data_IF_864141890367
#
_entry.id   IF_864141890367
#
_cell.length_a   1.000
_cell.length_b   1.000
_cell.length_c   1.000
_cell.angle_alpha   90.00
_cell.angle_beta   90.00
_cell.angle_gamma   90.00
#
_symmetry.space_group_name_H-M   'P 1'
#
loop_
_entity.id
_entity.type
_entity.pdbx_description
1 polymer ?
2 non-polymer ?
3 non-polymer ?
4 water ?
#
# COMPACT_ATOMS: atom_id res chain seq x y z
N UNK A 11 -28.25 8.18 12.30
CA UNK A 11 -26.97 7.81 12.85
C UNK A 11 -26.00 7.31 11.80
N UNK A 12 -25.51 8.22 10.95
CA UNK A 12 -24.59 7.91 9.87
C UNK A 12 -25.15 6.83 8.95
N UNK A 13 -26.42 6.99 8.57
CA UNK A 13 -27.08 6.01 7.71
C UNK A 13 -26.52 6.06 6.29
N UNK A 14 -26.04 7.23 5.84
CA UNK A 14 -25.49 7.33 4.50
C UNK A 14 -24.18 6.57 4.39
N UNK A 15 -23.35 6.61 5.43
CA UNK A 15 -22.05 5.94 5.37
C UNK A 15 -22.21 4.42 5.33
N UNK A 16 -23.14 3.88 6.13
CA UNK A 16 -23.34 2.44 6.14
C UNK A 16 -24.03 1.93 4.89
N UNK A 17 -24.79 2.77 4.20
CA UNK A 17 -25.33 2.38 2.91
C UNK A 17 -24.25 2.33 1.84
N UNK A 18 -23.22 3.16 1.98
CA UNK A 18 -22.08 3.09 1.08
C UNK A 18 -21.29 1.81 1.32
N UNK A 19 -21.05 1.48 2.60
CA UNK A 19 -20.36 0.23 2.92
C UNK A 19 -21.17 -0.98 2.49
N UNK A 20 -22.50 -0.89 2.53
CA UNK A 20 -23.34 -2.00 2.08
C UNK A 20 -23.24 -2.15 0.56
N UNK A 21 -23.31 -1.05 -0.18
CA UNK A 21 -23.20 -1.12 -1.64
C UNK A 21 -21.84 -1.66 -2.06
N UNK A 22 -20.78 -1.27 -1.34
CA UNK A 22 -19.44 -1.79 -1.64
C UNK A 22 -19.35 -3.27 -1.36
N UNK A 23 -20.05 -3.74 -0.31
CA UNK A 23 -20.00 -5.16 0.04
C UNK A 23 -20.75 -6.00 -0.99
N UNK A 24 -21.89 -5.52 -1.48
CA UNK A 24 -22.67 -6.26 -2.45
C UNK A 24 -21.96 -6.39 -3.80
N UNK A 25 -20.83 -5.71 -3.99
CA UNK A 25 -20.00 -5.86 -5.17
C UNK A 25 -18.71 -6.62 -4.85
N UNK A 26 -18.75 -7.52 -3.86
CA UNK A 26 -17.59 -8.30 -3.47
C UNK A 26 -17.98 -9.75 -3.15
N UNK A 27 -18.99 -10.27 -3.85
CA UNK A 27 -19.38 -11.67 -3.72
C UNK A 27 -19.14 -12.49 -4.98
N UNK A 28 -19.18 -11.86 -6.16
CA UNK A 28 -18.83 -12.54 -7.40
C UNK A 28 -17.33 -12.78 -7.52
N UNK A 29 -16.53 -12.29 -6.58
CA UNK A 29 -15.08 -12.48 -6.64
C UNK A 29 -14.64 -13.79 -5.99
N UNK A 30 -15.50 -14.41 -5.17
CA UNK A 30 -15.17 -15.72 -4.63
C UNK A 30 -14.93 -16.74 -5.73
N UNK A 31 -15.49 -16.53 -6.91
CA UNK A 31 -15.14 -17.29 -8.10
C UNK A 31 -14.21 -16.52 -9.03
N UNK A 32 -14.19 -15.19 -8.95
CA UNK A 32 -13.29 -14.40 -9.78
C UNK A 32 -11.89 -14.29 -9.18
N UNK A 33 -11.71 -14.67 -7.92
CA UNK A 33 -10.37 -14.78 -7.35
C UNK A 33 -9.69 -16.08 -7.75
N UNK A 34 -10.47 -17.16 -7.87
CA UNK A 34 -9.92 -18.39 -8.41
C UNK A 34 -9.48 -18.25 -9.85
N UNK A 35 -10.12 -17.34 -10.59
CA UNK A 35 -9.65 -17.01 -11.93
C UNK A 35 -8.25 -16.42 -11.89
N UNK A 36 -7.99 -15.55 -10.90
CA UNK A 36 -6.69 -14.91 -10.79
C UNK A 36 -5.69 -15.82 -10.09
N UNK A 37 -6.13 -16.55 -9.06
CA UNK A 37 -5.23 -17.44 -8.33
C UNK A 37 -4.67 -18.53 -9.23
N UNK A 38 -5.44 -18.96 -10.24
CA UNK A 38 -4.94 -19.97 -11.15
C UNK A 38 -3.88 -19.44 -12.10
N UNK A 39 -4.09 -18.22 -12.62
CA UNK A 39 -3.11 -17.63 -13.53
C UNK A 39 -1.81 -17.35 -12.81
N UNK A 40 -1.89 -16.92 -11.55
CA UNK A 40 -0.69 -16.60 -10.78
C UNK A 40 0.17 -17.84 -10.60
N UNK A 41 -0.45 -18.96 -10.20
CA UNK A 41 0.31 -20.19 -9.98
C UNK A 41 0.95 -20.72 -11.25
N UNK A 42 0.43 -20.35 -12.42
CA UNK A 42 1.08 -20.72 -13.67
C UNK A 42 2.36 -19.90 -13.88
N UNK A 43 2.24 -18.56 -13.79
CA UNK A 43 3.43 -17.72 -13.89
C UNK A 43 4.38 -17.97 -12.73
N UNK A 44 3.85 -18.35 -11.57
CA UNK A 44 4.71 -18.71 -10.44
C UNK A 44 5.48 -19.99 -10.72
N UNK A 45 4.80 -21.00 -11.25
CA UNK A 45 5.45 -22.29 -11.50
C UNK A 45 6.38 -22.21 -12.71
N UNK A 46 6.06 -21.38 -13.70
CA UNK A 46 6.88 -21.32 -14.91
C UNK A 46 8.10 -20.42 -14.73
N UNK A 47 7.99 -19.37 -13.90
CA UNK A 47 9.15 -18.53 -13.61
C UNK A 47 10.22 -19.30 -12.86
N UNK A 48 9.86 -20.40 -12.18
CA UNK A 48 10.85 -21.21 -11.49
C UNK A 48 11.70 -22.04 -12.45
N UNK A 49 11.28 -22.17 -13.71
CA UNK A 49 12.10 -22.87 -14.69
C UNK A 49 13.30 -22.04 -15.14
N UNK A 50 13.20 -20.72 -15.04
CA UNK A 50 14.33 -19.86 -15.38
C UNK A 50 15.38 -19.89 -14.26
N UNK A 51 16.62 -19.60 -14.64
CA UNK A 51 17.72 -19.64 -13.68
C UNK A 51 17.64 -18.49 -12.69
N UNK A 52 17.17 -17.32 -13.15
CA UNK A 52 17.15 -16.14 -12.28
C UNK A 52 16.09 -16.26 -11.20
N UNK A 53 14.83 -16.45 -11.60
CA UNK A 53 13.69 -16.42 -10.69
C UNK A 53 13.39 -17.79 -10.09
N UNK A 54 14.41 -18.51 -9.64
CA UNK A 54 14.22 -19.84 -9.07
C UNK A 54 13.53 -19.79 -7.71
N UNK A 55 13.52 -18.64 -7.05
CA UNK A 55 12.97 -18.55 -5.71
C UNK A 55 11.76 -17.65 -5.57
N UNK A 56 11.06 -17.40 -6.68
CA UNK A 56 9.88 -16.54 -6.62
C UNK A 56 8.78 -17.20 -5.80
N UNK A 57 7.83 -16.39 -5.36
CA UNK A 57 6.74 -16.88 -4.54
C UNK A 57 5.66 -15.83 -4.38
N UNK A 58 4.50 -16.29 -3.94
CA UNK A 58 3.41 -15.38 -3.60
C UNK A 58 3.75 -14.67 -2.30
N UNK A 59 3.71 -13.33 -2.32
CA UNK A 59 4.21 -12.56 -1.19
C UNK A 59 3.33 -12.73 0.05
N UNK A 60 2.10 -12.22 0.00
CA UNK A 60 1.23 -12.25 1.16
C UNK A 60 1.06 -13.68 1.69
N UNK A 61 1.12 -13.81 3.02
CA UNK A 61 1.01 -15.13 3.64
C UNK A 61 -0.37 -15.73 3.39
N UNK A 62 -1.43 -15.00 3.75
CA UNK A 62 -2.76 -15.38 3.31
C UNK A 62 -2.96 -15.31 1.81
N UNK A 63 -2.06 -14.63 1.11
CA UNK A 63 -2.01 -14.53 -0.35
C UNK A 63 -3.23 -13.85 -0.94
N UNK A 64 -4.08 -13.25 -0.12
CA UNK A 64 -5.28 -12.61 -0.64
C UNK A 64 -4.90 -11.30 -1.31
N UNK A 65 -5.23 -11.19 -2.60
CA UNK A 65 -4.78 -10.09 -3.43
C UNK A 65 -5.69 -8.89 -3.21
N UNK A 66 -5.09 -7.76 -2.81
CA UNK A 66 -5.87 -6.60 -2.40
C UNK A 66 -5.84 -5.57 -3.52
N UNK A 67 -7.03 -5.16 -3.94
CA UNK A 67 -7.15 -4.13 -4.98
C UNK A 67 -6.78 -2.77 -4.41
N UNK A 68 -6.01 -2.01 -5.18
CA UNK A 68 -5.74 -0.62 -4.81
C UNK A 68 -7.04 0.17 -4.78
N UNK A 69 -7.89 -0.02 -5.80
CA UNK A 69 -9.20 0.61 -5.84
C UNK A 69 -10.21 -0.26 -5.10
N UNK A 70 -10.84 0.31 -4.08
CA UNK A 70 -11.87 -0.41 -3.34
C UNK A 70 -13.15 -0.53 -4.15
N UNK A 71 -13.32 0.29 -5.18
CA UNK A 71 -14.53 0.32 -5.99
C UNK A 71 -14.40 -0.41 -7.32
N UNK A 72 -13.22 -0.98 -7.60
CA UNK A 72 -12.98 -1.73 -8.82
C UNK A 72 -12.76 -3.20 -8.47
N UNK A 73 -13.82 -4.00 -8.32
CA UNK A 73 -13.63 -5.42 -7.97
C UNK A 73 -13.01 -6.24 -9.07
N UNK A 74 -12.81 -5.66 -10.26
CA UNK A 74 -12.32 -6.43 -11.38
C UNK A 74 -10.80 -6.52 -11.42
N UNK A 75 -10.11 -5.46 -10.99
CA UNK A 75 -8.65 -5.41 -11.05
C UNK A 75 -8.04 -5.78 -9.70
N UNK A 76 -7.00 -6.60 -9.76
CA UNK A 76 -6.29 -7.08 -8.58
C UNK A 76 -4.86 -6.55 -8.58
N UNK A 77 -4.14 -6.82 -7.50
CA UNK A 77 -2.73 -6.47 -7.40
C UNK A 77 -2.03 -7.52 -6.57
N UNK A 78 -0.96 -8.08 -7.11
CA UNK A 78 -0.23 -9.16 -6.45
C UNK A 78 1.26 -8.87 -6.57
N UNK A 79 2.01 -9.29 -5.55
CA UNK A 79 3.46 -9.14 -5.52
C UNK A 79 4.13 -10.50 -5.52
N UNK A 80 5.20 -10.62 -6.29
CA UNK A 80 6.00 -11.84 -6.35
C UNK A 80 7.30 -11.63 -5.58
N UNK A 81 7.55 -12.51 -4.63
CA UNK A 81 8.68 -12.40 -3.71
C UNK A 81 9.70 -13.51 -4.01
N UNK A 82 10.97 -13.13 -4.14
CA UNK A 82 12.04 -14.07 -4.41
C UNK A 82 13.14 -13.91 -3.36
N UNK A 83 13.56 -15.01 -2.76
CA UNK A 83 14.66 -14.97 -1.81
C UNK A 83 15.99 -14.78 -2.53
N UNK A 84 16.90 -14.07 -1.88
CA UNK A 84 18.21 -13.75 -2.45
C UNK A 84 19.25 -13.84 -1.35
N UNK A 85 20.51 -14.07 -1.73
CA UNK A 85 21.60 -14.04 -0.74
C UNK A 85 21.66 -12.69 -0.04
N UNK A 86 22.47 -12.65 1.02
CA UNK A 86 22.53 -11.47 1.89
C UNK A 86 22.79 -10.21 1.08
N UNK A 87 21.86 -9.26 1.18
CA UNK A 87 21.86 -8.05 0.37
C UNK A 87 22.43 -6.90 1.20
N UNK A 88 23.18 -6.01 0.52
CA UNK A 88 23.68 -4.78 1.13
C UNK A 88 23.20 -3.60 0.31
N UNK A 89 22.81 -2.53 1.00
CA UNK A 89 22.14 -1.40 0.37
C UNK A 89 22.99 -0.14 0.48
N UNK A 90 22.80 0.77 -0.48
CA UNK A 90 23.43 2.08 -0.49
C UNK A 90 22.36 3.12 -0.77
N UNK A 91 22.25 4.11 0.12
CA UNK A 91 21.22 5.12 0.00
C UNK A 91 21.50 6.03 -1.19
N UNK A 92 20.45 6.30 -1.99
CA UNK A 92 20.57 7.09 -3.20
C UNK A 92 20.19 8.54 -2.90
N UNK A 93 21.17 9.44 -3.00
CA UNK A 93 20.93 10.88 -3.03
C UNK A 93 20.04 11.33 -1.86
N UNK A 94 20.26 10.74 -0.69
CA UNK A 94 19.56 11.06 0.54
C UNK A 94 18.05 10.85 0.43
N UNK A 95 17.58 10.18 -0.62
CA UNK A 95 16.21 9.69 -0.63
C UNK A 95 16.10 8.53 0.35
N UNK A 96 15.29 8.69 1.38
CA UNK A 96 15.29 7.74 2.49
C UNK A 96 14.68 6.39 2.13
N UNK A 97 14.05 6.26 0.97
CA UNK A 97 13.40 5.02 0.58
C UNK A 97 14.02 4.32 -0.62
N UNK A 98 14.81 5.03 -1.43
CA UNK A 98 15.39 4.46 -2.64
C UNK A 98 16.84 4.06 -2.38
N UNK A 99 17.20 2.89 -2.87
CA UNK A 99 18.51 2.29 -2.57
C UNK A 99 19.06 1.57 -3.79
N UNK A 100 20.38 1.52 -3.87
CA UNK A 100 21.08 0.59 -4.76
C UNK A 100 21.32 -0.71 -4.01
N UNK A 101 21.36 -1.82 -4.76
CA UNK A 101 21.48 -3.15 -4.18
C UNK A 101 22.83 -3.75 -4.56
N UNK A 102 23.51 -4.33 -3.58
CA UNK A 102 24.75 -5.06 -3.82
C UNK A 102 24.62 -6.47 -3.28
N UNK A 103 25.73 -7.20 -3.18
CA UNK A 103 25.74 -8.54 -2.64
C UNK A 103 26.90 -8.72 -1.67
N UNK A 104 26.63 -9.41 -0.56
CA UNK A 104 27.63 -9.64 0.48
C UNK A 104 28.56 -10.78 0.07
N UNK A 110 26.14 -16.21 -7.77
CA UNK A 110 24.77 -16.70 -7.58
C UNK A 110 23.97 -16.43 -8.86
N UNK A 111 22.81 -17.07 -9.02
CA UNK A 111 22.12 -17.02 -10.32
C UNK A 111 21.80 -15.60 -10.80
N UNK A 112 21.61 -14.65 -9.91
CA UNK A 112 21.21 -13.30 -10.31
C UNK A 112 22.38 -12.46 -10.82
N UNK A 113 23.59 -13.04 -10.90
CA UNK A 113 24.75 -12.27 -11.36
C UNK A 113 24.60 -11.80 -12.80
N UNK A 114 23.72 -12.45 -13.58
CA UNK A 114 23.51 -12.03 -14.98
C UNK A 114 22.90 -10.64 -15.08
N UNK A 115 22.35 -10.11 -13.99
CA UNK A 115 21.74 -8.79 -13.96
C UNK A 115 22.65 -7.73 -13.37
N UNK A 116 23.89 -8.08 -13.06
CA UNK A 116 24.81 -7.12 -12.46
C UNK A 116 25.28 -6.10 -13.50
N UNK A 117 25.30 -4.83 -13.09
CA UNK A 117 25.90 -3.75 -13.87
C UNK A 117 27.04 -3.19 -13.02
N UNK A 118 28.16 -3.91 -13.01
CA UNK A 118 29.24 -3.60 -12.08
C UNK A 118 28.93 -4.18 -10.71
N UNK A 119 28.81 -3.31 -9.72
CA UNK A 119 28.36 -3.74 -8.39
C UNK A 119 26.86 -3.56 -8.21
N UNK A 120 26.28 -2.53 -8.84
CA UNK A 120 24.85 -2.26 -8.68
C UNK A 120 24.05 -3.32 -9.41
N UNK A 121 23.15 -3.98 -8.68
CA UNK A 121 22.21 -4.90 -9.31
C UNK A 121 21.21 -4.10 -10.12
N UNK A 122 21.12 -4.39 -11.41
CA UNK A 122 20.30 -3.59 -12.31
C UNK A 122 18.82 -3.90 -12.12
N UNK A 123 18.04 -2.85 -11.89
CA UNK A 123 16.60 -3.00 -11.79
C UNK A 123 15.97 -3.13 -13.17
N UNK A 124 16.41 -2.31 -14.13
CA UNK A 124 15.83 -2.37 -15.47
C UNK A 124 16.18 -3.68 -16.18
N UNK A 125 17.35 -4.25 -15.89
CA UNK A 125 17.72 -5.52 -16.50
C UNK A 125 16.83 -6.65 -15.98
N UNK A 126 16.47 -6.62 -14.70
CA UNK A 126 15.61 -7.66 -14.15
C UNK A 126 14.18 -7.51 -14.61
N UNK A 127 13.70 -6.28 -14.80
CA UNK A 127 12.35 -6.09 -15.32
C UNK A 127 12.24 -6.63 -16.74
N UNK A 128 13.23 -6.33 -17.60
CA UNK A 128 13.21 -6.80 -18.98
C UNK A 128 13.09 -8.32 -19.04
N UNK A 129 13.92 -9.02 -18.27
CA UNK A 129 13.80 -10.48 -18.21
C UNK A 129 12.52 -10.91 -17.52
N UNK A 130 12.08 -10.17 -16.51
CA UNK A 130 10.81 -10.48 -15.86
C UNK A 130 9.65 -10.31 -16.83
N UNK A 131 9.69 -9.25 -17.65
CA UNK A 131 8.64 -9.03 -18.64
C UNK A 131 8.68 -10.11 -19.72
N UNK A 132 9.88 -10.47 -20.19
CA UNK A 132 10.00 -11.40 -21.31
C UNK A 132 9.47 -12.79 -20.95
N UNK A 133 9.75 -13.27 -19.74
CA UNK A 133 9.33 -14.61 -19.36
C UNK A 133 7.81 -14.68 -19.28
N UNK A 134 7.16 -13.62 -18.80
CA UNK A 134 5.71 -13.59 -18.74
C UNK A 134 5.11 -13.26 -20.10
N UNK A 135 5.75 -12.37 -20.86
CA UNK A 135 5.29 -12.09 -22.22
C UNK A 135 5.31 -13.35 -23.09
N UNK A 136 6.23 -14.27 -22.81
CA UNK A 136 6.26 -15.58 -23.46
C UNK A 136 5.44 -16.61 -22.71
N UNK A 137 4.29 -16.19 -22.16
CA UNK A 137 3.39 -17.08 -21.45
C UNK A 137 1.94 -16.73 -21.75
N UNK A 154 3.49 3.18 -12.84
CA UNK A 154 4.62 3.65 -13.63
C UNK A 154 5.67 2.58 -13.87
N UNK A 155 6.60 2.44 -12.93
CA UNK A 155 7.64 1.42 -13.03
C UNK A 155 7.49 0.20 -12.11
N UNK A 156 6.47 0.10 -11.21
CA UNK A 156 6.54 -0.98 -10.22
C UNK A 156 6.09 -2.34 -10.74
N UNK A 157 5.05 -2.38 -11.57
CA UNK A 157 4.45 -3.64 -11.98
C UNK A 157 4.27 -3.68 -13.49
N UNK A 158 3.98 -4.88 -13.99
CA UNK A 158 3.54 -5.11 -15.35
C UNK A 158 2.17 -5.77 -15.27
N UNK A 159 1.31 -5.45 -16.23
CA UNK A 159 -0.09 -5.81 -16.15
C UNK A 159 -0.47 -6.78 -17.27
N UNK A 160 -1.58 -7.49 -17.06
CA UNK A 160 -2.08 -8.45 -18.02
C UNK A 160 -3.61 -8.54 -17.96
N UNK A 166 -11.19 -8.78 -16.21
CA UNK A 166 -10.36 -8.76 -15.01
C UNK A 166 -8.95 -8.28 -15.35
N UNK A 167 -8.32 -7.56 -14.43
CA UNK A 167 -6.98 -7.02 -14.61
C UNK A 167 -6.14 -7.37 -13.39
N UNK A 168 -4.84 -7.57 -13.62
CA UNK A 168 -3.91 -7.96 -12.56
C UNK A 168 -2.59 -7.24 -12.77
N UNK A 169 -2.10 -6.56 -11.73
CA UNK A 169 -0.76 -6.00 -11.72
C UNK A 169 0.16 -6.93 -10.92
N UNK A 170 1.38 -7.11 -11.42
CA UNK A 170 2.35 -8.01 -10.81
C UNK A 170 3.63 -7.23 -10.55
N UNK A 171 3.94 -6.99 -9.28
CA UNK A 171 5.15 -6.29 -8.87
C UNK A 171 6.18 -7.30 -8.39
N UNK A 172 7.43 -7.10 -8.81
CA UNK A 172 8.55 -7.92 -8.34
C UNK A 172 9.15 -7.26 -7.10
N UNK A 173 9.57 -8.09 -6.14
CA UNK A 173 10.06 -7.59 -4.87
C UNK A 173 11.19 -8.47 -4.36
N UNK A 174 12.35 -7.86 -4.09
CA UNK A 174 13.46 -8.57 -3.48
C UNK A 174 13.24 -8.69 -1.98
N UNK A 175 13.37 -9.89 -1.43
CA UNK A 175 13.23 -10.11 0.00
C UNK A 175 14.59 -10.05 0.68
N UNK A 176 14.68 -9.25 1.74
CA UNK A 176 15.89 -9.14 2.54
C UNK A 176 15.55 -9.48 3.99
N UNK A 177 16.20 -10.51 4.52
CA UNK A 177 16.01 -10.91 5.90
C UNK A 177 16.93 -10.17 6.87
N UNK A 178 17.65 -9.16 6.39
CA UNK A 178 18.45 -8.32 7.25
C UNK A 178 17.56 -7.44 8.12
N UNK A 179 18.17 -6.74 9.06
CA UNK A 179 17.44 -5.76 9.86
C UNK A 179 17.00 -4.60 8.97
N UNK A 180 15.93 -3.93 9.39
CA UNK A 180 15.36 -2.86 8.58
C UNK A 180 16.35 -1.70 8.46
N UNK A 181 16.33 -0.99 7.34
CA UNK A 181 17.26 0.13 7.15
C UNK A 181 17.09 1.21 8.21
N UNK A 182 18.13 2.03 8.33
CA UNK A 182 18.18 3.02 9.41
C UNK A 182 17.03 4.03 9.31
N UNK A 183 16.60 4.35 8.09
CA UNK A 183 15.53 5.34 7.92
C UNK A 183 14.20 4.88 8.48
N UNK A 184 14.08 3.61 8.87
CA UNK A 184 12.86 3.08 9.48
C UNK A 184 12.93 3.04 11.00
N UNK A 185 14.01 3.56 11.59
CA UNK A 185 14.21 3.39 13.03
C UNK A 185 13.18 4.14 13.85
N UNK A 186 12.73 5.30 13.37
CA UNK A 186 11.75 6.10 14.08
C UNK A 186 10.37 6.04 13.43
N UNK A 187 10.14 5.07 12.55
CA UNK A 187 8.84 4.83 11.99
C UNK A 187 8.10 3.73 12.73
N UNK A 188 6.92 3.39 12.20
CA UNK A 188 6.06 2.35 12.77
C UNK A 188 5.79 2.64 14.25
N UNK A 189 5.39 3.88 14.53
CA UNK A 189 5.16 4.33 15.90
C UNK A 189 3.82 3.78 16.39
N UNK A 190 3.81 2.47 16.62
CA UNK A 190 2.61 1.77 17.09
C UNK A 190 2.71 1.41 18.57
N UNK A 191 3.68 1.96 19.30
CA UNK A 191 3.97 1.50 20.65
C UNK A 191 2.79 1.76 21.59
N UNK A 192 2.14 2.90 21.46
CA UNK A 192 1.00 3.22 22.30
C UNK A 192 -0.31 2.64 21.77
N UNK A 193 -0.29 2.01 20.60
CA UNK A 193 -1.48 1.47 19.97
C UNK A 193 -1.43 -0.06 19.89
N UNK A 194 -0.45 -0.63 19.20
CA UNK A 194 -0.29 -2.07 19.09
C UNK A 194 0.76 -2.63 20.03
N UNK A 195 1.38 -1.78 20.85
CA UNK A 195 2.38 -2.12 21.87
C UNK A 195 3.78 -2.21 21.28
N UNK A 196 4.78 -1.82 22.08
CA UNK A 196 6.16 -1.93 21.62
C UNK A 196 6.58 -3.38 21.43
N UNK A 197 5.92 -4.30 22.14
CA UNK A 197 6.21 -5.72 21.95
C UNK A 197 5.88 -6.16 20.52
N UNK A 198 4.73 -5.73 20.00
CA UNK A 198 4.36 -6.08 18.63
C UNK A 198 5.28 -5.38 17.63
N UNK A 199 5.63 -4.13 17.90
CA UNK A 199 6.54 -3.41 17.02
C UNK A 199 7.88 -4.16 16.89
N UNK A 200 8.46 -4.56 18.03
CA UNK A 200 9.70 -5.32 18.00
C UNK A 200 9.54 -6.61 17.21
N UNK A 201 8.38 -7.25 17.31
CA UNK A 201 8.14 -8.48 16.56
C UNK A 201 8.08 -8.23 15.07
N UNK A 202 7.42 -7.15 14.65
CA UNK A 202 7.29 -6.86 13.22
C UNK A 202 8.63 -6.46 12.61
N UNK A 203 9.52 -5.85 13.38
CA UNK A 203 10.83 -5.46 12.87
C UNK A 203 11.73 -6.68 12.59
N UNK A 204 11.39 -7.85 13.13
CA UNK A 204 12.18 -9.05 12.87
C UNK A 204 11.80 -9.70 11.54
N UNK A 205 10.58 -9.48 11.07
CA UNK A 205 10.18 -9.96 9.77
C UNK A 205 11.03 -9.29 8.69
N UNK A 206 11.19 -9.94 7.53
CA UNK A 206 11.98 -9.34 6.46
C UNK A 206 11.30 -8.09 5.90
N UNK A 207 12.09 -7.33 5.16
CA UNK A 207 11.59 -6.21 4.37
C UNK A 207 11.83 -6.50 2.90
N UNK A 208 11.20 -5.71 2.04
CA UNK A 208 11.19 -6.00 0.61
C UNK A 208 11.61 -4.78 -0.18
N UNK A 209 12.09 -5.04 -1.41
CA UNK A 209 12.62 -4.01 -2.29
C UNK A 209 12.03 -4.22 -3.68
N UNK A 210 11.32 -3.21 -4.18
CA UNK A 210 10.70 -3.29 -5.50
C UNK A 210 11.42 -2.33 -6.45
N UNK A 211 11.53 -2.64 -7.73
CA UNK A 211 12.19 -1.73 -8.69
C UNK A 211 11.34 -0.48 -8.88
N UNK A 212 11.92 0.66 -8.55
CA UNK A 212 11.25 1.94 -8.71
C UNK A 212 12.31 3.02 -8.91
N UNK A 213 12.02 3.95 -9.81
CA UNK A 213 12.99 4.94 -10.25
C UNK A 213 12.48 6.34 -9.93
N UNK A 214 13.37 7.18 -9.42
CA UNK A 214 12.98 8.50 -8.92
C UNK A 214 13.38 9.61 -9.88
N UNK A 219 14.93 14.33 -13.36
CA UNK A 219 15.86 13.30 -12.91
C UNK A 219 15.58 11.93 -13.46
N UNK A 220 14.89 11.11 -12.66
CA UNK A 220 14.51 9.74 -13.01
C UNK A 220 15.75 8.85 -13.21
N UNK A 221 16.44 8.61 -12.09
CA UNK A 221 17.54 7.65 -12.07
C UNK A 221 16.99 6.24 -12.23
N UNK A 222 17.37 5.57 -13.32
CA UNK A 222 16.68 4.37 -13.78
C UNK A 222 17.13 3.08 -13.09
N UNK A 223 17.84 3.17 -11.96
CA UNK A 223 18.43 1.95 -11.41
C UNK A 223 18.29 1.79 -9.90
N UNK A 224 17.36 2.49 -9.26
CA UNK A 224 17.19 2.37 -7.81
C UNK A 224 16.08 1.38 -7.47
N UNK A 225 16.06 0.98 -6.20
CA UNK A 225 15.03 0.12 -5.63
C UNK A 225 14.42 0.83 -4.43
N UNK A 226 13.13 0.57 -4.19
CA UNK A 226 12.41 1.24 -3.12
C UNK A 226 11.96 0.24 -2.06
N UNK A 227 11.96 0.70 -0.80
CA UNK A 227 11.52 -0.14 0.30
C UNK A 227 10.02 -0.40 0.21
N UNK A 228 9.62 -1.60 0.64
CA UNK A 228 8.22 -2.00 0.63
C UNK A 228 7.90 -2.74 1.92
N UNK A 229 6.82 -2.33 2.58
CA UNK A 229 6.34 -2.96 3.81
C UNK A 229 4.88 -3.35 3.68
N UNK A 230 4.49 -3.87 2.50
CA UNK A 230 3.10 -4.23 2.27
C UNK A 230 2.65 -5.35 3.21
N UNK A 231 3.55 -6.27 3.54
CA UNK A 231 3.20 -7.35 4.46
C UNK A 231 2.94 -6.84 5.88
N UNK A 232 3.66 -5.79 6.28
CA UNK A 232 3.43 -5.21 7.60
C UNK A 232 2.11 -4.45 7.62
N UNK A 233 1.78 -3.76 6.53
CA UNK A 233 0.53 -3.02 6.46
C UNK A 233 -0.67 -3.97 6.52
N UNK A 234 -0.58 -5.10 5.84
CA UNK A 234 -1.67 -6.08 5.87
C UNK A 234 -1.85 -6.65 7.26
N UNK A 235 -0.75 -6.95 7.96
CA UNK A 235 -0.86 -7.54 9.30
C UNK A 235 -1.44 -6.54 10.28
N UNK A 236 -1.05 -5.26 10.17
CA UNK A 236 -1.60 -4.23 11.04
C UNK A 236 -3.09 -4.06 10.79
N UNK A 237 -3.51 -4.15 9.53
CA UNK A 237 -4.91 -3.92 9.19
C UNK A 237 -5.80 -5.02 9.74
N UNK A 238 -5.37 -6.28 9.64
CA UNK A 238 -6.15 -7.40 10.12
C UNK A 238 -5.97 -7.64 11.62
N UNK A 239 -5.02 -6.97 12.25
CA UNK A 239 -4.77 -7.07 13.69
C UNK A 239 -4.62 -5.64 14.23
N UNK A 240 -5.74 -4.90 14.24
CA UNK A 240 -5.71 -3.45 14.31
C UNK A 240 -6.05 -2.87 15.67
N UNK A 241 -6.64 -3.65 16.57
CA UNK A 241 -7.09 -3.11 17.84
C UNK A 241 -6.05 -3.20 18.94
N UNK A 242 -6.22 -2.33 19.95
CA UNK A 242 -5.44 -2.47 21.17
C UNK A 242 -5.78 -3.76 21.89
N UNK A 243 -7.07 -4.10 21.93
CA UNK A 243 -7.48 -5.41 22.41
C UNK A 243 -7.15 -6.47 21.38
N UNK A 244 -6.61 -7.60 21.84
CA UNK A 244 -6.29 -8.69 20.92
C UNK A 244 -7.53 -9.30 20.30
N UNK A 245 -8.68 -9.19 20.95
CA UNK A 245 -9.94 -9.74 20.45
C UNK A 245 -10.78 -8.69 19.72
N UNK A 246 -10.15 -7.63 19.20
CA UNK A 246 -10.90 -6.62 18.47
C UNK A 246 -11.49 -7.22 17.20
N UNK A 247 -12.80 -7.01 17.01
CA UNK A 247 -13.53 -7.52 15.85
C UNK A 247 -13.54 -9.05 15.80
N UNK A 248 -13.39 -9.69 16.96
CA UNK A 248 -13.55 -11.13 17.08
C UNK A 248 -14.81 -11.52 17.82
N UNK A 249 -15.54 -10.54 18.36
CA UNK A 249 -16.87 -10.78 18.93
C UNK A 249 -17.68 -9.51 18.74
N UNK A 250 -19.01 -9.64 18.90
CA UNK A 250 -19.90 -8.51 18.64
C UNK A 250 -19.72 -7.40 19.66
N UNK A 251 -19.23 -7.71 20.86
CA UNK A 251 -19.01 -6.69 21.87
C UNK A 251 -17.77 -5.85 21.61
N UNK A 252 -16.99 -6.17 20.59
CA UNK A 252 -15.74 -5.48 20.31
C UNK A 252 -15.60 -5.14 18.83
N UNK A 253 -16.71 -4.84 18.17
CA UNK A 253 -16.68 -4.46 16.76
C UNK A 253 -16.33 -2.98 16.63
N UNK A 254 -15.17 -2.71 16.05
CA UNK A 254 -14.74 -1.34 15.79
C UNK A 254 -14.97 -0.98 14.33
N UNK A 255 -14.81 0.31 14.02
CA UNK A 255 -15.03 0.81 12.67
C UNK A 255 -13.73 1.29 12.02
N UNK A 256 -12.58 0.75 12.44
CA UNK A 256 -11.31 1.12 11.82
C UNK A 256 -11.31 0.75 10.33
N UNK A 257 -11.65 -0.51 10.03
CA UNK A 257 -11.67 -0.94 8.64
C UNK A 257 -12.67 -0.16 7.81
N UNK A 258 -13.86 0.07 8.35
CA UNK A 258 -14.90 0.78 7.61
C UNK A 258 -14.47 2.21 7.29
N UNK A 259 -13.76 2.86 8.21
CA UNK A 259 -13.28 4.22 7.95
C UNK A 259 -12.28 4.24 6.80
N UNK A 260 -11.39 3.25 6.75
CA UNK A 260 -10.42 3.20 5.65
C UNK A 260 -11.11 2.95 4.32
N UNK A 261 -12.11 2.07 4.29
CA UNK A 261 -12.87 1.84 3.07
C UNK A 261 -13.56 3.11 2.60
N UNK A 262 -14.15 3.86 3.53
CA UNK A 262 -14.82 5.10 3.16
C UNK A 262 -13.82 6.14 2.63
N UNK A 263 -12.62 6.17 3.21
CA UNK A 263 -11.58 7.06 2.71
C UNK A 263 -11.12 6.64 1.31
N UNK A 264 -10.94 5.33 1.10
CA UNK A 264 -10.59 4.85 -0.24
C UNK A 264 -11.69 5.16 -1.24
N UNK A 265 -12.95 4.98 -0.85
CA UNK A 265 -14.05 5.23 -1.78
C UNK A 265 -14.19 6.72 -2.10
N UNK A 266 -13.97 7.58 -1.10
CA UNK A 266 -14.05 9.02 -1.35
C UNK A 266 -13.01 9.46 -2.37
N UNK A 267 -11.77 8.99 -2.22
CA UNK A 267 -10.71 9.37 -3.15
C UNK A 267 -10.98 8.82 -4.54
N UNK A 268 -11.41 7.56 -4.63
CA UNK A 268 -11.67 6.96 -5.94
C UNK A 268 -12.84 7.66 -6.63
N UNK A 269 -13.85 8.08 -5.86
CA UNK A 269 -14.96 8.80 -6.45
C UNK A 269 -14.52 10.16 -6.99
N UNK A 270 -13.68 10.88 -6.23
CA UNK A 270 -13.19 12.17 -6.69
C UNK A 270 -12.25 12.03 -7.87
N UNK A 271 -11.36 11.03 -7.83
CA UNK A 271 -10.46 10.79 -8.95
C UNK A 271 -11.22 10.46 -10.22
N UNK A 272 -12.37 9.79 -10.10
CA UNK A 272 -13.15 9.44 -11.28
C UNK A 272 -13.92 10.65 -11.81
N UNK A 273 -14.53 11.43 -10.90
CA UNK A 273 -15.28 12.60 -11.32
C UNK A 273 -14.39 13.61 -12.04
N UNK A 274 -13.21 13.87 -11.50
CA UNK A 274 -12.31 14.86 -12.09
C UNK A 274 -11.13 14.19 -12.77
N UNK A 275 -11.39 13.15 -13.55
CA UNK A 275 -10.32 12.41 -14.22
C UNK A 275 -9.74 13.18 -15.41
N UNK A 276 -10.50 14.13 -15.91
CA UNK A 276 -10.11 14.97 -17.08
C UNK A 276 -9.37 16.23 -16.61
N UNK A 277 -9.24 16.42 -15.30
CA UNK A 277 -8.41 17.52 -14.73
C UNK A 277 -7.25 16.77 -14.08
N UNK A 278 -6.02 17.05 -14.50
CA UNK A 278 -4.85 16.19 -14.15
C UNK A 278 -4.37 16.26 -12.70
N UNK A 279 -4.87 17.17 -11.89
CA UNK A 279 -4.34 17.29 -10.51
C UNK A 279 -4.51 16.00 -9.67
N UNK A 280 -5.60 15.24 -9.83
CA UNK A 280 -5.86 14.09 -8.93
C UNK A 280 -5.21 12.78 -9.35
N UNK A 281 -4.46 12.74 -10.44
CA UNK A 281 -3.90 11.46 -10.88
C UNK A 281 -2.77 11.00 -9.96
N UNK A 282 -2.09 11.94 -9.31
CA UNK A 282 -0.98 11.58 -8.43
C UNK A 282 -1.46 10.79 -7.22
N UNK A 283 -2.64 11.12 -6.70
CA UNK A 283 -3.10 10.53 -5.46
C UNK A 283 -3.56 9.09 -5.68
N UNK A 284 -3.32 8.25 -4.66
CA UNK A 284 -3.66 6.84 -4.71
C UNK A 284 -4.16 6.40 -3.35
N UNK A 285 -4.64 5.16 -3.27
CA UNK A 285 -5.13 4.62 -2.02
C UNK A 285 -4.03 4.43 -0.99
N UNK A 286 -2.76 4.46 -1.41
CA UNK A 286 -1.67 4.35 -0.44
C UNK A 286 -1.55 5.60 0.41
N UNK A 287 -1.79 6.77 -0.18
CA UNK A 287 -1.82 8.01 0.61
C UNK A 287 -2.92 7.94 1.67
N UNK A 288 -4.10 7.45 1.29
CA UNK A 288 -5.21 7.35 2.22
C UNK A 288 -4.91 6.32 3.30
N UNK A 289 -4.29 5.20 2.91
CA UNK A 289 -3.91 4.19 3.91
C UNK A 289 -2.84 4.72 4.85
N UNK A 290 -1.86 5.46 4.33
CA UNK A 290 -0.83 6.03 5.17
C UNK A 290 -1.41 7.00 6.19
N UNK A 291 -2.25 7.93 5.72
CA UNK A 291 -2.91 8.86 6.63
C UNK A 291 -3.78 8.14 7.65
N UNK A 292 -4.41 7.02 7.24
CA UNK A 292 -5.24 6.27 8.16
C UNK A 292 -4.42 5.68 9.30
N UNK A 293 -3.23 5.16 8.98
CA UNK A 293 -2.37 4.60 10.03
C UNK A 293 -1.94 5.68 11.02
N UNK A 294 -1.71 6.90 10.54
CA UNK A 294 -1.38 7.99 11.44
C UNK A 294 -2.54 8.32 12.37
N UNK A 295 -3.77 8.28 11.86
CA UNK A 295 -4.94 8.52 12.70
C UNK A 295 -5.08 7.42 13.74
N UNK A 296 -4.72 6.18 13.38
CA UNK A 296 -4.72 5.10 14.37
C UNK A 296 -3.69 5.35 15.46
N UNK A 297 -2.51 5.82 15.09
CA UNK A 297 -1.52 6.20 16.10
C UNK A 297 -2.05 7.33 16.97
N UNK A 298 -2.70 8.32 16.34
CA UNK A 298 -3.26 9.44 17.09
C UNK A 298 -4.41 9.01 17.99
N UNK A 299 -5.19 8.02 17.56
CA UNK A 299 -6.31 7.48 18.33
C UNK A 299 -6.01 6.02 18.66
N UNK A 300 -5.19 5.76 19.67
CA UNK A 300 -4.75 4.37 19.93
C UNK A 300 -5.78 3.50 20.64
N UNK A 301 -6.75 4.08 21.34
CA UNK A 301 -7.70 3.30 22.12
C UNK A 301 -8.85 2.83 21.25
N UNK A 302 -9.34 1.61 21.54
CA UNK A 302 -10.43 1.05 20.77
C UNK A 302 -11.74 1.82 20.98
N UNK A 303 -11.90 2.44 22.15
CA UNK A 303 -13.11 3.21 22.42
C UNK A 303 -13.26 4.37 21.43
N UNK A 304 -12.14 4.89 20.93
CA UNK A 304 -12.17 5.96 19.94
C UNK A 304 -12.57 5.49 18.55
N UNK A 305 -12.88 4.20 18.39
CA UNK A 305 -13.30 3.62 17.12
C UNK A 305 -14.55 2.79 17.30
N UNK A 306 -15.46 3.26 18.17
CA UNK A 306 -16.71 2.54 18.40
C UNK A 306 -17.53 2.48 17.11
N UNK A 307 -18.22 1.35 16.94
CA UNK A 307 -19.06 1.17 15.76
C UNK A 307 -20.14 2.24 15.67
N UNK A 308 -20.64 2.70 16.82
CA UNK A 308 -21.69 3.72 16.82
C UNK A 308 -21.18 5.10 16.41
N UNK A 309 -19.87 5.32 16.46
CA UNK A 309 -19.27 6.60 16.11
C UNK A 309 -18.67 6.59 14.70
N UNK A 310 -19.24 5.79 13.79
CA UNK A 310 -18.69 5.70 12.44
C UNK A 310 -18.64 7.07 11.78
N UNK A 311 -19.69 7.86 11.92
CA UNK A 311 -19.69 9.20 11.35
C UNK A 311 -18.60 10.07 11.95
N UNK A 312 -18.44 10.02 13.28
CA UNK A 312 -17.40 10.82 13.92
C UNK A 312 -16.01 10.28 13.59
N UNK A 313 -15.86 8.95 13.57
CA UNK A 313 -14.55 8.37 13.28
C UNK A 313 -14.12 8.63 11.85
N UNK A 314 -15.05 8.49 10.90
CA UNK A 314 -14.74 8.80 9.52
C UNK A 314 -14.40 10.28 9.35
N UNK A 315 -15.10 11.15 10.09
CA UNK A 315 -14.80 12.57 10.04
C UNK A 315 -13.41 12.88 10.57
N UNK A 316 -12.93 12.08 11.53
CA UNK A 316 -11.57 12.25 12.02
C UNK A 316 -10.55 11.96 10.92
N UNK A 317 -10.83 10.98 10.07
CA UNK A 317 -9.91 10.63 8.99
C UNK A 317 -9.93 11.67 7.88
N UNK A 318 -11.09 12.27 7.60
CA UNK A 318 -11.17 13.33 6.60
C UNK A 318 -10.41 14.56 7.06
N UNK A 319 -10.55 14.92 8.34
CA UNK A 319 -9.87 16.09 8.86
C UNK A 319 -8.36 15.94 8.81
N UNK A 320 -7.85 14.79 9.26
CA UNK A 320 -6.40 14.57 9.28
C UNK A 320 -5.84 14.55 7.86
N UNK A 321 -6.54 13.91 6.93
CA UNK A 321 -6.08 13.88 5.54
C UNK A 321 -6.11 15.27 4.92
N UNK A 322 -7.07 16.11 5.32
CA UNK A 322 -7.08 17.49 4.87
C UNK A 322 -5.88 18.25 5.41
N UNK A 323 -5.56 18.05 6.69
CA UNK A 323 -4.39 18.71 7.28
C UNK A 323 -3.12 18.32 6.55
N UNK A 324 -3.00 17.05 6.17
CA UNK A 324 -1.83 16.62 5.40
C UNK A 324 -1.78 17.30 4.04
N UNK A 325 -2.94 17.58 3.44
CA UNK A 325 -2.97 18.24 2.15
C UNK A 325 -2.59 19.71 2.26
N UNK A 326 -3.13 20.40 3.27
CA UNK A 326 -2.85 21.83 3.42
C UNK A 326 -1.38 22.05 3.76
N UNK A 327 -0.84 21.29 4.71
CA UNK A 327 0.56 21.44 5.10
C UNK A 327 1.53 20.77 4.14
N UNK A 328 1.02 20.00 3.17
CA UNK A 328 1.85 19.31 2.18
C UNK A 328 2.82 18.34 2.83
N UNK A 329 2.38 17.69 3.92
CA UNK A 329 3.23 16.78 4.67
C UNK A 329 2.44 15.51 4.99
N UNK A 330 2.77 14.41 4.33
CA UNK A 330 2.22 13.09 4.63
C UNK A 330 3.40 12.12 4.62
N UNK A 331 4.01 11.93 5.78
CA UNK A 331 5.20 11.09 5.88
C UNK A 331 4.85 9.61 5.81
N UNK A 332 5.75 8.84 5.21
CA UNK A 332 5.57 7.40 5.15
C UNK A 332 5.52 6.81 6.55
N UNK A 333 4.55 5.92 6.78
CA UNK A 333 4.34 5.37 8.11
C UNK A 333 5.55 4.57 8.59
N UNK A 334 6.37 4.07 7.67
CA UNK A 334 7.58 3.33 8.02
C UNK A 334 8.85 4.14 7.83
N UNK A 335 8.80 5.19 7.01
CA UNK A 335 9.96 6.04 6.73
C UNK A 335 9.55 7.49 6.97
N UNK A 336 9.74 8.00 8.19
CA UNK A 336 9.17 9.33 8.52
C UNK A 336 9.72 10.48 7.68
N UNK A 337 10.93 10.36 7.13
CA UNK A 337 11.51 11.44 6.36
C UNK A 337 11.15 11.38 4.89
N UNK A 338 10.43 10.34 4.46
CA UNK A 338 9.90 10.25 3.10
C UNK A 338 8.52 10.89 3.10
N UNK A 339 8.45 12.13 2.65
CA UNK A 339 7.19 12.88 2.59
C UNK A 339 6.48 12.54 1.29
N UNK A 340 5.40 11.76 1.38
CA UNK A 340 4.63 11.41 0.20
C UNK A 340 3.92 12.62 -0.41
N UNK A 341 3.69 13.67 0.37
CA UNK A 341 3.10 14.91 -0.14
C UNK A 341 4.15 15.99 -0.39
N UNK A 342 5.36 15.59 -0.76
CA UNK A 342 6.40 16.58 -1.06
C UNK A 342 6.16 17.18 -2.44
N UNK A 343 6.79 18.34 -2.66
CA UNK A 343 6.61 19.04 -3.93
C UNK A 343 7.16 18.24 -5.09
N UNK A 344 8.27 17.54 -4.88
CA UNK A 344 8.90 16.77 -5.95
C UNK A 344 8.04 15.61 -6.41
N UNK A 345 7.06 15.17 -5.60
CA UNK A 345 6.19 14.06 -5.95
C UNK A 345 4.83 14.52 -6.46
N UNK A 346 4.21 15.48 -5.77
CA UNK A 346 2.88 15.97 -6.11
C UNK A 346 2.90 17.48 -6.09
N UNK A 347 2.37 18.10 -7.14
CA UNK A 347 2.37 19.55 -7.24
C UNK A 347 1.42 20.17 -6.21
N UNK A 348 1.67 21.44 -5.88
CA UNK A 348 0.92 22.08 -4.81
C UNK A 348 -0.51 22.40 -5.24
N UNK A 349 -0.71 22.77 -6.50
CA UNK A 349 -2.06 23.05 -6.97
C UNK A 349 -2.94 21.80 -6.92
N UNK A 350 -2.35 20.63 -7.13
CA UNK A 350 -3.10 19.39 -7.02
C UNK A 350 -3.58 19.17 -5.59
N UNK A 351 -2.73 19.50 -4.61
CA UNK A 351 -3.10 19.25 -3.21
C UNK A 351 -4.20 20.19 -2.75
N UNK A 352 -4.14 21.46 -3.16
CA UNK A 352 -5.22 22.39 -2.85
C UNK A 352 -6.44 22.17 -3.72
N UNK A 353 -6.29 21.50 -4.87
CA UNK A 353 -7.45 21.07 -5.64
C UNK A 353 -8.19 19.96 -4.92
N UNK A 354 -7.46 18.93 -4.48
CA UNK A 354 -8.08 17.86 -3.72
C UNK A 354 -8.60 18.37 -2.38
N UNK A 355 -7.89 19.31 -1.76
CA UNK A 355 -8.41 19.96 -0.55
C UNK A 355 -9.74 20.64 -0.83
N UNK A 356 -9.83 21.35 -1.97
CA UNK A 356 -11.06 22.03 -2.34
C UNK A 356 -12.22 21.04 -2.47
N UNK A 357 -11.97 19.91 -3.12
CA UNK A 357 -13.06 18.97 -3.39
C UNK A 357 -13.46 18.20 -2.13
N UNK A 358 -12.48 17.84 -1.29
CA UNK A 358 -12.80 17.14 -0.05
C UNK A 358 -13.60 18.05 0.88
N UNK A 359 -13.19 19.32 1.00
CA UNK A 359 -13.94 20.25 1.83
C UNK A 359 -15.34 20.49 1.28
N UNK A 360 -15.46 20.60 -0.05
CA UNK A 360 -16.78 20.68 -0.67
C UNK A 360 -17.61 19.44 -0.36
N UNK A 361 -16.99 18.26 -0.39
CA UNK A 361 -17.73 17.03 -0.09
C UNK A 361 -18.13 16.99 1.38
N UNK A 362 -17.24 17.43 2.28
CA UNK A 362 -17.56 17.38 3.70
C UNK A 362 -18.67 18.37 4.05
N UNK A 363 -18.64 19.56 3.46
CA UNK A 363 -19.64 20.58 3.79
C UNK A 363 -21.02 20.24 3.25
N UNK A 364 -21.12 19.36 2.26
CA UNK A 364 -22.39 19.01 1.63
C UNK A 364 -22.85 17.61 2.01
N UNK A 365 -22.35 17.05 3.11
CA UNK A 365 -22.69 15.70 3.55
C UNK A 365 -22.40 14.66 2.47
N UNK A 366 -21.34 14.89 1.68
CA UNK A 366 -20.78 13.95 0.71
C UNK A 366 -21.78 13.55 -0.37
N UNK A 367 -22.02 14.42 -1.36
CA UNK A 367 -22.87 14.02 -2.49
C UNK A 367 -22.30 12.89 -3.33
N UNK A 368 -21.00 12.64 -3.28
CA UNK A 368 -20.43 11.53 -4.05
C UNK A 368 -20.87 10.18 -3.49
N UNK A 369 -21.39 10.16 -2.27
CA UNK A 369 -21.80 8.91 -1.63
C UNK A 369 -23.24 8.50 -1.95
N UNK A 370 -24.10 9.45 -2.33
CA UNK A 370 -25.50 9.12 -2.54
C UNK A 370 -25.72 8.49 -3.91
N UNK A 371 -26.86 7.81 -4.05
CA UNK A 371 -27.22 7.08 -5.26
C UNK A 371 -26.11 6.15 -5.73
X LIG B 1 2.01 4.35 -4.37
X LIG B 1 5.63 4.26 -1.29
X LIG B 1 4.45 5.87 -2.78
X LIG B 1 3.26 6.50 -2.99
X LIG B 1 5.46 6.72 -3.15
X LIG B 1 1.95 5.18 -7.25
X LIG B 1 1.01 4.11 -6.69
X LIG B 1 0.22 2.74 -4.74
X LIG B 1 1.08 1.55 -4.32
X LIG B 1 2.26 2.02 -3.47
X LIG B 1 2.68 3.31 -3.50
X LIG B 1 3.78 3.43 -2.61
X LIG B 1 4.62 4.48 -2.21
X LIG B 1 5.80 2.99 -0.76
X LIG B 1 4.96 1.96 -1.15
X LIG B 1 3.94 2.19 -2.08
X LIG B 1 1.07 3.76 -5.30
X LIG B 1 3.03 1.35 -2.61
X LIG B 1 3.54 7.68 -3.48
X LIG B 1 4.88 7.84 -3.59
X LIG B 1 2.72 4.63 -8.29
X LIG B 1 0.23 3.57 -7.38
X LIG B 1 7.10 2.75 0.42
X LIG B 1 5.06 0.29 -0.55
X LIG C 1 -11.63 -4.00 15.29
#
# INVERSE_FOLDING_TARGET
SILVRRDAAPGASKLRAVLEKLKLSRDDISTAAGMVKGVVDHLLLRLKCDSAFRGVGLLNTGSYYEHVKISAPNEFDVMFKLEVPRIQLEEYSNTRAYYFVKFKRNPKENPLSQFLEGEILSASKMLSKFRKIIKEEINDIKDTDVIMKRKRGGSPAVTLLISEKISVDITLALESKSSWPASTQEGLRIQNWLSAKVRKQLRLKPFYLVPKHAKEGNGFQEETWRLSFSHIEKEILNNHGKSKTCCENKEEKCCRKDCLKLMKYLLEQLKERFKDEEHLDKFSSYHVKTAFFHVCTQNPQDSQWDRKDLGLCFDNCVTYFLQCLRTEKLENYFIPEFNLFSSNLIDKRSKEFLTKQIEYERNNEFPVFDEF
JUM C10 C13 C20 C21 C24 C02 C03 C06 C07 C08 C09 C11 C12 C14 C16 C18 N05 N19 N22 N23 O01 O04 CL1 CL2
ZN ZN
#
